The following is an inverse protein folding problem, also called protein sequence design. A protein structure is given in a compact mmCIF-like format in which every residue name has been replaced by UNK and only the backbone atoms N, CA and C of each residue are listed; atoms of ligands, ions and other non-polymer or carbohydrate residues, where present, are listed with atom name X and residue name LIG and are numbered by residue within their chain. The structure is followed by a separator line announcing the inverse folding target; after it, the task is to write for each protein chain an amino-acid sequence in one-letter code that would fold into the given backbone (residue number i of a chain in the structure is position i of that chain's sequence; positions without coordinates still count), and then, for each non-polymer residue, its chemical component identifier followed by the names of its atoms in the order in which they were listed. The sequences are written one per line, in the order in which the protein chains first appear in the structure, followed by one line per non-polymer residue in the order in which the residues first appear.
data_IF_266648828351
#
_entry.id   IF_266648828351
#
_cell.length_a   1.000
_cell.length_b   1.000
_cell.length_c   1.000
_cell.angle_alpha   90.00
_cell.angle_beta   90.00
_cell.angle_gamma   90.00
#
_symmetry.space_group_name_H-M   'P 1'
#
loop_
_entity.id
_entity.type
_entity.pdbx_description
1 polymer ?
#
# COMPACT_ATOMS: atom_id res chain seq x y z
N UNK A 1 22.69 -0.02 -42.97
CA UNK A 1 22.32 1.33 -42.78
C UNK A 1 21.89 1.74 -41.58
N UNK A 2 22.42 2.50 -40.86
CA UNK A 2 22.38 3.20 -39.88
C UNK A 2 20.52 3.64 -39.93
N UNK A 3 19.64 3.67 -39.29
CA UNK A 3 18.41 4.40 -38.76
C UNK A 3 18.64 5.68 -38.64
N UNK A 4 17.67 6.33 -39.49
CA UNK A 4 17.46 7.70 -38.94
C UNK A 4 17.20 8.24 -37.95
N UNK A 5 17.32 9.61 -37.74
CA UNK A 5 16.84 10.00 -36.02
C UNK A 5 15.61 9.84 -36.03
N UNK A 6 14.66 9.71 -37.14
CA UNK A 6 13.09 9.98 -37.61
C UNK A 6 12.66 8.32 -36.86
N UNK A 7 13.30 7.58 -37.94
CA UNK A 7 13.14 6.25 -37.45
C UNK A 7 13.27 5.40 -36.51
N UNK A 8 14.45 6.20 -35.88
CA UNK A 8 14.70 5.63 -34.47
C UNK A 8 13.78 5.95 -33.62
N UNK A 9 13.02 7.19 -33.55
CA UNK A 9 12.11 7.60 -32.73
C UNK A 9 10.37 7.38 -32.77
N UNK A 10 10.25 7.10 -33.87
CA UNK A 10 9.14 6.16 -34.18
C UNK A 10 9.03 4.56 -33.79
N UNK A 11 10.16 4.14 -34.00
CA UNK A 11 10.37 2.75 -32.97
C UNK A 11 10.48 2.53 -31.67
N UNK A 12 11.08 3.82 -30.89
CA UNK A 12 10.89 3.82 -29.31
C UNK A 12 9.50 4.60 -29.36
N UNK A 13 8.96 5.22 -29.45
CA UNK A 13 7.52 5.45 -29.29
C UNK A 13 6.42 4.51 -29.54
N UNK A 14 6.61 3.83 -30.65
CA UNK A 14 6.03 2.22 -30.87
C UNK A 14 5.93 1.67 -29.61
N UNK A 15 7.01 1.23 -28.93
CA UNK A 15 7.34 0.39 -27.79
C UNK A 15 6.44 1.10 -26.51
N UNK A 16 7.30 1.94 -25.83
CA UNK A 16 6.83 2.96 -25.17
C UNK A 16 4.93 2.78 -25.28
N UNK A 17 4.18 3.18 -26.06
CA UNK A 17 3.27 2.96 -26.19
C UNK A 17 2.34 1.75 -26.17
N UNK A 18 3.02 0.99 -26.66
CA UNK A 18 2.54 -0.91 -26.10
C UNK A 18 2.98 -1.26 -25.10
N UNK A 19 3.85 -1.05 -24.29
CA UNK A 19 4.50 -1.62 -23.05
C UNK A 19 4.28 -0.55 -22.06
N UNK A 20 3.71 1.03 -22.16
CA UNK A 20 3.80 1.11 -21.20
C UNK A 20 2.76 0.89 -20.13
N UNK A 21 1.76 0.55 -20.29
CA UNK A 21 0.70 -0.19 -19.26
C UNK A 21 1.48 -1.14 -18.72
N UNK A 22 2.16 -2.21 -19.03
CA UNK A 22 3.06 -3.13 -17.92
C UNK A 22 3.35 -2.77 -17.11
N UNK A 23 3.85 -1.18 -16.69
CA UNK A 23 4.90 -0.85 -15.76
C UNK A 23 4.11 -0.87 -14.68
N UNK A 24 2.23 -0.80 -14.43
CA UNK A 24 1.85 -1.26 -13.19
C UNK A 24 1.24 -2.48 -12.93
N UNK A 25 1.82 -3.30 -13.70
CA UNK A 25 0.92 -4.72 -14.16
C UNK A 25 2.56 -5.51 -12.54
N UNK A 26 3.21 -5.76 -12.50
CA UNK A 26 4.12 -6.22 -11.15
C UNK A 26 3.55 -5.44 -10.04
N UNK A 27 2.79 -4.56 -9.44
CA UNK A 27 2.38 -3.92 -8.30
C UNK A 27 0.72 -4.31 -8.57
N UNK A 28 0.20 -4.37 -9.60
CA UNK A 28 -1.09 -5.36 -9.69
C UNK A 28 -1.08 -6.99 -9.00
N UNK A 29 -0.24 -7.15 -9.83
CA UNK A 29 0.18 -8.46 -9.43
C UNK A 29 0.75 -8.86 -7.44
N UNK A 30 1.53 -8.23 -7.29
CA UNK A 30 1.99 -8.07 -5.98
C UNK A 30 0.80 -7.96 -4.98
N UNK A 31 -0.48 -6.85 -5.29
CA UNK A 31 -1.23 -6.59 -4.28
C UNK A 31 -2.45 -7.91 -4.49
N UNK A 32 -2.41 -8.21 -5.73
CA UNK A 32 -3.45 -9.57 -5.81
C UNK A 32 -2.67 -10.58 -5.20
N UNK A 33 -1.68 -11.06 -5.19
CA UNK A 33 -1.15 -12.34 -3.99
C UNK A 33 -1.52 -12.23 -2.34
N UNK A 34 -0.97 -10.49 -2.12
CA UNK A 34 -1.14 -10.12 -1.09
C UNK A 34 -2.65 -10.48 -0.26
N UNK A 35 -3.93 -10.15 -1.53
CA UNK A 35 -5.10 -10.08 -1.13
C UNK A 35 -5.31 -11.70 -1.12
N UNK A 36 -4.78 -12.38 -1.55
CA UNK A 36 -4.93 -13.67 -1.71
C UNK A 36 -4.57 -14.70 0.03
N UNK A 37 -3.08 -14.19 0.58
CA UNK A 37 -2.88 -14.12 1.46
C UNK A 37 -3.33 -14.05 2.87
N UNK A 38 -3.97 -12.63 2.34
CA UNK A 38 -4.54 -12.33 3.89
C UNK A 38 -5.98 -12.65 4.22
N UNK A 39 -6.66 -13.73 2.60
CA UNK A 39 -7.66 -14.75 2.87
C UNK A 39 -7.40 -15.82 3.75
N UNK A 40 -6.05 -16.55 3.57
CA UNK A 40 -5.55 -18.08 3.80
C UNK A 40 -5.10 -17.67 5.47
N UNK A 41 -4.77 -15.99 5.43
CA UNK A 41 -3.91 -15.85 7.28
C UNK A 41 -5.74 -15.61 8.14
N UNK A 42 -6.01 -15.07 7.36
CA UNK A 42 -7.39 -15.00 8.19
C UNK A 42 -8.11 -16.18 8.60
N UNK A 43 -8.32 -17.24 7.57
CA UNK A 43 -8.94 -18.92 7.68
C UNK A 43 -8.18 -19.42 8.62
N UNK A 44 -6.56 -19.12 8.54
CA UNK A 44 -6.00 -20.02 10.06
C UNK A 44 -6.35 -19.36 11.15
N UNK A 45 -6.52 -17.83 11.44
CA UNK A 45 -6.66 -16.99 12.23
C UNK A 45 -7.95 -17.76 13.12
N UNK A 46 -9.22 -17.80 12.34
CA UNK A 46 -10.24 -18.51 12.36
C UNK A 46 -10.35 -19.46 13.28
N UNK A 47 -9.53 -20.85 12.80
CA UNK A 47 -8.91 -21.87 13.46
C UNK A 47 -7.86 -21.40 14.80
N UNK A 48 -7.49 -20.50 14.99
CA UNK A 48 -6.95 -20.24 16.16
C UNK A 48 -7.87 -19.70 17.47
N UNK A 49 -8.23 -19.35 16.69
CA UNK A 49 -9.78 -18.53 17.67
C UNK A 49 -11.11 -20.16 18.07
N UNK A 50 -10.99 -20.86 17.26
CA UNK A 50 -11.46 -21.86 17.68
C UNK A 50 -10.91 -23.24 18.50
N UNK A 51 -9.41 -23.20 18.04
CA UNK A 51 -8.45 -23.72 19.24
C UNK A 51 -8.55 -22.96 20.93
N UNK A 52 -9.00 -21.50 20.84
CA UNK A 52 -8.60 -20.24 22.36
C UNK A 52 -7.59 -19.81 22.38
N UNK A 53 -6.65 -20.00 21.04
CA UNK A 53 -5.24 -19.75 21.25
C UNK A 53 -5.20 -17.93 20.35
N UNK A 54 -6.43 -17.64 19.95
CA UNK A 54 -6.72 -15.98 19.74
C UNK A 54 -8.07 -15.52 20.42
N UNK A 55 -8.13 -14.70 20.37
CA UNK A 55 -9.50 -14.28 20.66
C UNK A 55 -10.01 -13.40 19.62
N UNK A 56 -9.52 -13.65 18.59
CA UNK A 56 -9.89 -12.74 17.34
C UNK A 56 -8.63 -13.10 15.64
N UNK A 57 -9.75 -13.28 14.38
CA UNK A 57 -8.95 -14.01 13.32
C UNK A 57 -7.85 -12.60 13.15
N UNK A 58 -7.87 -11.53 13.37
CA UNK A 58 -7.10 -10.47 12.89
C UNK A 58 -5.67 -10.15 13.19
N UNK A 59 -5.85 -11.15 14.64
CA UNK A 59 -4.58 -10.82 15.74
C UNK A 59 -3.61 -11.98 15.15
N UNK A 60 -3.58 -12.83 14.34
CA UNK A 60 -2.75 -13.48 13.26
C UNK A 60 -1.60 -12.46 12.51
N UNK A 61 -2.64 -11.19 11.85
CA UNK A 61 -1.06 -10.38 11.65
C UNK A 61 -0.42 -9.54 12.78
N UNK A 62 -0.34 -9.92 14.04
CA UNK A 62 0.47 -9.15 14.97
C UNK A 62 1.86 -10.31 14.83
N UNK A 63 1.18 -11.36 14.47
CA UNK A 63 2.48 -12.76 14.46
C UNK A 63 3.32 -12.70 13.50
N UNK A 64 4.68 -13.31 13.52
CA UNK A 64 5.67 -13.78 12.55
C UNK A 64 4.81 -14.83 12.11
N UNK A 65 5.81 -15.29 10.43
CA UNK A 65 5.53 -16.24 10.26
C UNK A 65 6.01 -17.65 10.99
N UNK A 66 7.47 -17.44 11.08
CA UNK A 66 7.75 -18.47 12.07
C UNK A 66 6.79 -18.72 12.96
N UNK A 67 6.22 -17.96 13.61
CA UNK A 67 5.24 -18.14 15.24
C UNK A 67 4.25 -18.65 14.27
N UNK A 68 3.81 -18.73 13.22
CA UNK A 68 2.60 -19.03 12.82
C UNK A 68 3.03 -20.57 12.41
N UNK A 69 3.30 -20.81 11.60
CA UNK A 69 4.08 -22.05 11.29
C UNK A 69 4.55 -23.04 12.97
N UNK A 70 5.17 -22.59 13.21
CA UNK A 70 5.42 -23.50 14.60
C UNK A 70 4.26 -23.65 15.34
N UNK A 71 3.01 -22.42 15.52
CA UNK A 71 1.92 -22.64 15.86
C UNK A 71 1.12 -23.80 15.06
N UNK A 72 1.54 -23.69 13.68
CA UNK A 72 0.17 -24.67 12.84
C UNK A 72 0.94 -26.17 13.33
N UNK A 73 2.42 -26.40 12.93
CA UNK A 73 2.92 -27.68 13.39
C UNK A 73 2.70 -28.85 14.72
N UNK A 74 2.25 -28.28 15.62
CA UNK A 74 1.99 -28.62 16.90
C UNK A 74 3.23 -28.69 17.50
N UNK A 75 4.49 -28.30 17.28
CA UNK A 75 5.66 -28.05 17.78
C UNK A 75 5.98 -27.16 19.07
N UNK A 76 5.10 -26.29 18.92
CA UNK A 76 4.99 -24.89 20.16
C UNK A 76 3.78 -25.88 20.94
N UNK A 77 4.63 -25.76 22.43
CA UNK A 77 4.30 -26.39 23.44
C UNK A 77 2.92 -26.02 23.61
N UNK A 78 2.40 -26.51 24.46
CA UNK A 78 0.53 -26.44 24.65
C UNK A 78 0.52 -24.99 25.81
N UNK A 79 0.91 -24.08 25.41
CA UNK A 79 0.68 -23.13 26.18
C UNK A 79 0.08 -21.62 24.91
N UNK A 80 -0.73 -20.96 25.67
CA UNK A 80 -1.88 -19.80 24.80
C UNK A 80 -0.48 -19.41 23.85
N UNK A 81 -0.68 -19.34 22.78
CA UNK A 81 -0.02 -18.46 21.56
C UNK A 81 0.04 -16.59 22.56
N UNK A 82 0.48 -16.19 23.11
CA UNK A 82 0.07 -15.26 23.96
C UNK A 82 0.50 -14.16 22.56
N UNK A 83 0.05 -13.80 22.00
CA UNK A 83 -0.02 -12.44 20.90
C UNK A 83 0.96 -11.05 22.07
N UNK A 84 1.70 -10.88 22.17
CA UNK A 84 2.43 -9.64 22.58
C UNK A 84 1.76 -8.83 22.11
N UNK A 85 0.51 -8.12 22.33
CA UNK A 85 -0.02 -6.64 21.69
C UNK A 85 1.50 -5.87 21.15
N UNK A 86 1.84 -6.09 20.01
CA UNK A 86 2.53 -5.79 19.67
C UNK A 86 2.34 -3.66 19.63
N UNK A 87 1.83 -3.54 20.42
CA UNK A 87 2.64 -2.01 20.75
C UNK A 87 3.34 -1.82 20.25
N UNK A 88 3.27 -1.17 18.23
CA UNK A 88 4.68 -0.66 17.72
C UNK A 88 4.82 0.80 18.44
N UNK A 89 5.90 0.79 19.56
CA UNK A 89 6.58 1.77 19.96
C UNK A 89 7.06 3.09 18.51
N UNK A 90 7.59 1.96 18.07
CA UNK A 90 7.61 3.10 16.58
C UNK A 90 7.01 3.73 15.78
N UNK A 91 6.00 3.13 15.65
CA UNK A 91 4.38 3.73 14.62
C UNK A 91 3.76 5.07 15.97
N UNK A 92 3.89 4.62 17.32
CA UNK A 92 3.59 5.76 17.89
C UNK A 92 4.05 7.23 17.67
N UNK A 93 5.16 7.48 17.54
CA UNK A 93 6.04 8.69 17.35
C UNK A 93 5.78 9.37 15.71
N UNK A 94 5.09 8.27 14.69
CA UNK A 94 4.62 8.55 13.29
C UNK A 94 2.97 8.77 13.65
N UNK A 95 2.34 8.28 14.09
CA UNK A 95 0.77 8.50 14.16
C UNK A 95 0.28 10.46 14.49
N UNK A 96 1.40 11.18 14.73
CA UNK A 96 0.90 12.73 14.40
C UNK A 96 1.74 13.14 13.24
N UNK A 97 2.68 12.59 12.45
CA UNK A 97 3.25 13.21 11.35
C UNK A 97 2.75 12.67 10.08
N UNK A 98 2.14 13.66 9.94
CA UNK A 98 1.16 13.60 8.57
C UNK A 98 2.08 12.87 7.38
N UNK A 99 3.87 12.81 7.65
CA UNK A 99 4.50 12.30 6.72
C UNK A 99 5.46 11.95 7.36
N UNK A 100 6.05 10.61 6.89
CA UNK A 100 6.97 9.58 7.17
C UNK A 100 8.05 9.96 6.39
N UNK A 101 9.42 10.35 7.25
CA UNK A 101 10.46 11.07 5.88
C UNK A 101 11.11 10.47 5.51
N UNK A 102 11.29 10.67 4.26
CA UNK A 102 12.19 10.24 3.12
C UNK A 102 13.55 9.78 3.27
N UNK A 103 13.69 10.02 3.81
CA UNK A 103 15.21 9.51 4.54
C UNK A 103 15.18 9.45 6.54
N UNK A 104 15.82 8.02 6.29
CA UNK A 104 15.68 7.48 7.96
C UNK A 104 17.33 7.82 8.45
N UNK A 105 18.14 8.16 7.81
CA UNK A 105 19.49 8.37 8.36
C UNK A 105 20.24 10.07 7.78
N UNK A 106 19.10 11.14 7.94
CA UNK A 106 20.48 11.93 7.48
C UNK A 106 19.29 13.47 7.65
N UNK A 107 19.96 14.44 7.80
CA UNK A 107 19.22 15.73 8.34
C UNK A 107 17.86 16.02 6.90
N UNK A 108 16.65 16.36 7.17
CA UNK A 108 15.68 16.83 6.03
C UNK A 108 16.43 18.05 5.19
N UNK A 109 16.46 18.25 4.11
CA UNK A 109 16.94 18.95 3.40
C UNK A 109 15.85 20.14 3.52
N UNK A 110 16.36 21.19 3.48
CA UNK A 110 15.47 22.66 3.79
C UNK A 110 14.96 22.54 2.61
N UNK A 111 13.41 22.85 2.77
CA UNK A 111 12.68 23.36 1.40
C UNK A 111 12.92 24.90 0.86
N UNK A 112 13.02 24.82 -0.71
CA UNK A 112 13.88 26.09 -0.87
C UNK A 112 12.63 26.71 -0.67
N UNK A 113 12.70 28.15 -0.42
CA UNK A 113 12.33 29.20 0.24
C UNK A 113 11.18 29.96 -1.07
N UNK A 114 9.45 29.45 -1.16
CA UNK A 114 9.13 30.61 -1.72
C UNK A 114 8.98 31.76 -1.92
N UNK A 115 8.33 32.40 -2.58
CA UNK A 115 8.22 34.30 -2.35
C UNK A 115 6.59 34.07 -1.59
N UNK A 116 6.53 34.86 -0.62
CA UNK A 116 5.57 35.07 0.28
C UNK A 116 4.57 34.77 -0.13
N UNK A 117 3.64 34.22 0.36
CA UNK A 117 2.19 33.36 -0.05
C UNK A 117 2.05 32.52 -0.63
N UNK A 118 3.14 31.79 -1.53
CA UNK A 118 3.08 30.33 -2.16
C UNK A 118 3.38 29.50 -1.84
N UNK A 119 2.87 28.32 -2.13
CA UNK A 119 2.84 26.82 -1.60
C UNK A 119 3.66 26.68 -2.95
N UNK A 120 5.24 26.03 -2.51
CA UNK A 120 6.03 25.13 -3.73
C UNK A 120 5.49 23.68 -3.64
N UNK A 121 5.20 23.18 -4.50
CA UNK A 121 5.09 21.54 -4.64
C UNK A 121 5.89 20.96 -5.48
N UNK A 122 6.02 19.53 -5.83
CA UNK A 122 6.28 18.99 -7.05
C UNK A 122 5.24 19.29 -8.35
N UNK A 123 5.13 19.67 -9.17
CA UNK A 123 4.75 19.83 -10.53
C UNK A 123 4.36 18.56 -10.71
N UNK A 124 3.18 18.08 -11.24
CA UNK A 124 2.47 16.98 -11.77
C UNK A 124 2.01 17.33 -12.77
N UNK A 125 1.96 17.71 -13.60
CA UNK A 125 1.63 18.03 -15.13
C UNK A 125 1.70 19.70 -15.35
N UNK A 126 1.63 20.24 -16.66
CA UNK A 126 1.78 21.41 -17.22
C UNK A 126 0.98 21.93 -16.92
N UNK A 127 0.64 23.60 -16.74
CA UNK A 127 -0.21 24.63 -17.00
C UNK A 127 -0.74 24.87 -15.84
N UNK A 128 -1.62 26.00 -16.01
CA UNK A 128 -2.70 26.80 -15.29
C UNK A 128 -4.08 26.57 -14.84
N UNK A 129 -4.45 26.34 -13.66
CA UNK A 129 -5.60 25.96 -13.46
C UNK A 129 -6.06 26.85 -12.23
N UNK A 130 -7.30 27.69 -12.41
CA UNK A 130 -8.02 28.32 -10.78
C UNK A 130 -9.12 27.08 -10.62
N UNK A 131 -9.51 26.53 -9.17
CA UNK A 131 -9.67 25.43 -8.91
C UNK A 131 -10.74 25.68 -7.52
N UNK A 132 -11.62 25.87 -7.13
CA UNK A 132 -12.64 25.40 -5.72
C UNK A 132 -11.73 24.25 -5.06
N UNK A 133 -10.94 24.21 -3.86
CA UNK A 133 -10.26 22.39 -3.06
C UNK A 133 -11.36 22.42 -2.37
N UNK A 134 -12.05 20.68 -3.21
CA UNK A 134 -12.85 19.74 -2.02
C UNK A 134 -11.82 18.92 -1.64
N UNK A 135 -12.30 19.34 -0.42
CA UNK A 135 -10.49 18.08 0.25
C UNK A 135 -12.25 16.58 0.04
N UNK A 136 -11.34 15.41 -0.44
CA UNK A 136 -12.02 14.81 -0.29
C UNK A 136 -11.59 13.73 0.86
N UNK A 137 -13.23 13.27 1.68
CA UNK A 137 -12.99 12.62 2.65
C UNK A 137 -12.83 11.01 2.72
N UNK A 138 -12.39 10.36 1.62
CA UNK A 138 -11.64 9.10 1.23
C UNK A 138 -12.88 8.18 0.35
N UNK A 139 -12.66 7.49 -0.36
CA UNK A 139 -12.88 6.94 -1.29
C UNK A 139 -14.32 5.77 -0.58
N UNK A 140 -15.01 5.58 0.59
CA UNK A 140 -16.18 4.79 0.84
C UNK A 140 -17.62 5.13 0.36
N UNK A 141 -17.56 5.86 -0.72
CA UNK A 141 -18.85 6.44 -0.92
C UNK A 141 -19.32 5.33 -2.89
N UNK A 142 -18.53 4.29 -2.64
CA UNK A 142 -18.61 3.30 -4.50
C UNK A 142 -19.65 2.57 -3.86
N UNK A 143 -20.15 1.80 -2.73
CA UNK A 143 -21.05 1.31 -2.95
C UNK A 143 -22.67 1.12 -3.20
N UNK A 144 -23.41 2.03 -2.83
CA UNK A 144 -24.53 2.76 -2.46
C UNK A 144 -25.22 3.04 -4.54
N UNK A 145 -24.27 2.82 -5.32
CA UNK A 145 -24.86 2.58 -6.83
C UNK A 145 -24.33 1.64 -7.76
N UNK A 146 -24.96 0.49 -7.35
CA UNK A 146 -25.68 -0.72 -8.19
C UNK A 146 -26.94 -1.61 -7.86
N UNK A 147 -27.99 -0.76 -7.79
CA UNK A 147 -28.95 -0.90 -8.14
C UNK A 147 -30.00 -0.70 -8.72
N UNK A 148 -29.43 -0.45 -10.32
CA UNK A 148 -30.49 -0.19 -11.39
C UNK A 148 -29.42 -0.63 -12.71
N UNK A 149 -29.81 -1.92 -13.03
CA UNK A 149 -29.70 -2.58 -14.28
C UNK A 149 -30.45 -4.09 -14.50
N UNK A 150 -32.12 -4.39 -13.28
CA UNK A 150 -32.04 -5.30 -13.98
C UNK A 150 -33.88 -4.69 -14.13
N UNK A 151 -34.10 -4.36 -15.45
CA UNK A 151 -35.48 -5.05 -16.19
C UNK A 151 -35.00 -5.54 -17.93
#
# INVERSE_FOLDING_TARGET
TALGKADKFEYHAGIIQRLGGYREHPKYLYVYMVAYLRRRALSLGNKFVEEGRLERPEQIFDLTVEQIASANDGIGQGGQVRVPRRDHPEARGVQGASQVPVRVHGRVPATTSALSGEQVRRGGTAGTARADLRPDRGADRVSERRHWARR
#
